data_IF_387556121758
#
_entry.id   IF_387556121758
#
_cell.length_a   1.000
_cell.length_b   1.000
_cell.length_c   1.000
_cell.angle_alpha   90.00
_cell.angle_beta   90.00
_cell.angle_gamma   90.00
#
_symmetry.space_group_name_H-M   'P 1'
#
loop_
_entity.id
_entity.type
_entity.pdbx_description
1 polymer ?
#
# COMPACT_ATOMS: atom_id res chain seq x y z
N UNK A 1 0.76 -3.75 -9.53
CA UNK A 1 -0.14 -3.43 -8.43
C UNK A 1 -1.05 -5.00 -8.19
N UNK A 2 -1.51 -5.03 -7.18
CA UNK A 2 -1.92 -6.18 -6.75
C UNK A 2 -3.44 -5.77 -6.71
N UNK A 3 -4.83 -6.36 -7.20
CA UNK A 3 -6.07 -6.28 -7.37
C UNK A 3 -6.90 -7.30 -6.77
N UNK A 4 -7.71 -6.85 -5.64
CA UNK A 4 -8.11 -7.74 -5.46
C UNK A 4 -9.58 -7.46 -5.69
N UNK A 5 -10.05 -8.69 -6.47
CA UNK A 5 -11.68 -8.98 -6.96
C UNK A 5 -12.32 -9.32 -6.22
N UNK A 6 -13.17 -8.95 -5.62
CA UNK A 6 -14.01 -9.46 -4.29
C UNK A 6 -15.24 -10.48 -5.19
N UNK A 7 -15.71 -10.48 -6.14
CA UNK A 7 -17.14 -10.98 -6.75
C UNK A 7 -16.72 -12.56 -6.97
N UNK A 8 -15.01 -12.47 -7.27
CA UNK A 8 -14.41 -13.61 -7.88
C UNK A 8 -13.93 -14.39 -6.56
N UNK A 9 -13.82 -13.87 -5.13
CA UNK A 9 -13.25 -14.63 -4.02
C UNK A 9 -14.42 -15.67 -3.54
N UNK A 10 -14.05 -16.78 -3.60
CA UNK A 10 -14.91 -17.84 -3.14
C UNK A 10 -15.00 -17.79 -1.55
N UNK A 11 -14.00 -17.46 -0.73
CA UNK A 11 -13.75 -17.29 0.85
C UNK A 11 -13.05 -18.72 1.40
N UNK A 12 -12.20 -19.34 0.59
CA UNK A 12 -10.92 -20.13 1.07
C UNK A 12 -10.13 -19.93 1.88
N UNK A 13 -10.02 -18.47 2.41
CA UNK A 13 -8.59 -18.03 2.82
C UNK A 13 -6.98 -18.31 2.65
N UNK A 14 -7.16 -19.29 1.45
CA UNK A 14 -5.82 -19.30 1.23
C UNK A 14 -4.70 -18.57 0.97
N UNK A 15 -5.40 -17.50 -0.08
CA UNK A 15 -4.66 -16.22 -0.08
C UNK A 15 -4.24 -15.24 1.13
N UNK A 16 -4.59 -15.41 2.47
CA UNK A 16 -4.90 -14.74 3.56
C UNK A 16 -3.47 -15.49 4.20
N UNK A 17 -3.62 -16.78 3.87
CA UNK A 17 -2.07 -18.32 4.69
C UNK A 17 -1.04 -17.97 3.74
N UNK A 18 -1.17 -17.80 2.72
CA UNK A 18 0.03 -17.04 1.82
C UNK A 18 0.71 -15.78 1.35
N UNK A 19 0.19 -14.66 2.34
CA UNK A 19 0.32 -13.50 2.47
C UNK A 19 1.44 -13.49 3.71
N UNK A 20 2.83 -13.23 3.93
CA UNK A 20 3.58 -13.40 4.70
C UNK A 20 3.53 -11.86 5.86
N UNK A 21 3.02 -11.00 5.40
CA UNK A 21 2.94 -10.01 6.08
C UNK A 21 1.15 -9.98 6.50
N UNK A 22 0.65 -10.87 6.47
CA UNK A 22 -1.02 -11.30 7.03
C UNK A 22 -2.18 -10.09 7.11
N UNK A 23 -1.85 -9.42 5.95
CA UNK A 23 -2.45 -8.30 5.17
C UNK A 23 -4.12 -8.38 4.98
N UNK A 24 -4.40 -9.27 4.59
CA UNK A 24 -5.59 -9.96 4.03
C UNK A 24 -6.72 -10.02 4.85
N UNK A 25 -7.81 -9.62 4.89
CA UNK A 25 -8.72 -9.57 6.06
C UNK A 25 -9.88 -10.47 5.66
N UNK A 26 -10.70 -11.36 6.14
CA UNK A 26 -11.75 -12.13 5.80
C UNK A 26 -12.55 -11.57 6.28
N UNK A 27 -14.13 -11.01 5.69
CA UNK A 27 -15.49 -10.94 6.25
C UNK A 27 -15.73 -11.91 6.41
N UNK A 28 -16.07 -12.33 8.11
CA UNK A 28 -17.06 -13.22 8.97
C UNK A 28 -18.60 -13.29 8.43
N UNK A 29 -18.77 -11.82 9.03
CA UNK A 29 -20.32 -11.53 9.16
C UNK A 29 -20.29 -10.83 7.92
N UNK A 30 -21.81 -10.95 7.50
CA UNK A 30 -22.57 -9.32 6.48
C UNK A 30 -22.49 -7.59 7.18
N UNK A 31 -21.88 -6.83 6.83
CA UNK A 31 -21.96 -5.48 7.37
C UNK A 31 -23.13 -5.27 7.26
N UNK A 32 -23.86 -4.46 8.09
CA UNK A 32 -25.03 -3.83 8.58
C UNK A 32 -24.57 -2.42 8.97
N UNK A 33 -25.27 -1.29 7.88
CA UNK A 33 -25.15 -0.14 8.06
C UNK A 33 -26.40 0.17 8.75
N UNK A 34 -26.55 1.55 9.74
CA UNK A 34 -28.38 1.77 9.96
C UNK A 34 -28.70 3.16 9.43
N UNK A 35 -29.59 3.63 8.99
CA UNK A 35 -29.98 4.33 7.90
C UNK A 35 -29.76 5.99 8.98
N UNK A 36 -29.27 6.66 8.31
CA UNK A 36 -29.08 6.92 7.11
C UNK A 36 -27.39 6.76 6.44
N UNK A 37 -26.86 5.93 7.69
CA UNK A 37 -25.28 6.02 7.59
C UNK A 37 -24.64 5.25 6.06
N UNK A 38 -25.90 4.67 5.22
CA UNK A 38 -25.88 3.52 4.07
C UNK A 38 -24.94 4.88 3.07
N UNK A 39 -25.59 6.43 3.36
CA UNK A 39 -25.07 7.56 2.65
C UNK A 39 -23.67 7.73 2.04
N UNK A 40 -22.75 7.05 3.25
CA UNK A 40 -21.76 7.73 3.58
C UNK A 40 -20.37 6.81 2.80
N UNK A 41 -20.95 5.69 2.33
CA UNK A 41 -20.32 4.56 1.41
C UNK A 41 -19.61 5.26 0.50
N UNK A 42 -18.81 4.92 0.02
CA UNK A 42 -18.12 5.17 -0.90
C UNK A 42 -18.54 5.07 -2.96
N UNK A 43 -19.66 5.28 -3.42
CA UNK A 43 -19.89 4.60 -4.71
C UNK A 43 -19.29 3.72 -5.76
N UNK A 44 -17.66 4.52 -5.66
CA UNK A 44 -16.65 3.92 -6.74
C UNK A 44 -16.34 2.51 -5.97
N UNK A 45 -16.33 2.31 -4.71
CA UNK A 45 -15.62 0.87 -4.02
C UNK A 45 -16.52 0.27 -3.79
N UNK A 46 -16.81 -1.09 -4.12
CA UNK A 46 -17.74 -2.11 -3.87
C UNK A 46 -17.97 -2.40 -2.09
N UNK A 47 -19.00 -2.34 -2.19
CA UNK A 47 -19.30 -2.94 -0.42
C UNK A 47 -19.34 -4.39 -0.60
N UNK A 48 -18.73 -4.78 0.69
CA UNK A 48 -18.59 -6.10 0.69
C UNK A 48 -19.42 -7.00 1.67
N UNK A 49 -19.39 -8.21 0.90
CA UNK A 49 -20.62 -9.31 2.11
C UNK A 49 -19.37 -10.00 2.58
N UNK A 50 -20.29 -10.62 3.90
CA UNK A 50 -19.50 -12.22 4.05
C UNK A 50 -18.88 -13.39 3.04
N UNK A 51 -18.06 -13.81 3.62
CA UNK A 51 -17.11 -14.80 2.98
C UNK A 51 -16.22 -14.65 1.74
N UNK A 52 -15.68 -13.14 1.70
CA UNK A 52 -14.56 -12.62 0.65
C UNK A 52 -13.68 -12.14 2.01
N UNK A 53 -12.45 -12.00 1.03
CA UNK A 53 -11.18 -11.44 1.29
C UNK A 53 -10.99 -10.14 0.80
N UNK A 54 -10.47 -9.02 1.62
CA UNK A 54 -10.00 -7.38 1.42
C UNK A 54 -8.58 -7.64 1.71
N UNK A 55 -8.16 -6.89 1.06
CA UNK A 55 -6.75 -6.10 1.19
C UNK A 55 -6.89 -4.40 1.02
N UNK A 56 -5.58 -4.29 1.65
CA UNK A 56 -5.11 -2.55 0.33
C UNK A 56 -5.33 -2.90 -0.85
N UNK A 57 -5.86 -1.93 -1.81
CA UNK A 57 -5.16 -2.33 -3.09
C UNK A 57 -5.13 -0.34 -3.91
N UNK A 58 -4.13 0.17 -2.74
CA UNK A 58 -3.52 1.27 -3.02
C UNK A 58 -4.45 2.53 -2.96
N UNK A 59 -6.16 2.16 -3.05
CA UNK A 59 -7.27 2.90 -3.61
C UNK A 59 -7.36 2.92 -5.16
N UNK A 60 -7.57 1.87 -5.41
CA UNK A 60 -7.76 1.78 -6.97
C UNK A 60 -8.56 2.30 -7.54
N UNK A 61 -9.97 2.79 -7.16
CA UNK A 61 -10.63 3.55 -7.62
C UNK A 61 -9.88 4.67 -7.84
N UNK A 62 -9.66 5.70 -7.04
CA UNK A 62 -8.61 6.80 -7.23
C UNK A 62 -7.72 6.43 -8.77
N UNK A 63 -7.01 5.49 -8.64
CA UNK A 63 -5.82 5.29 -9.96
C UNK A 63 -7.05 5.34 -11.30
N UNK A 64 -7.84 4.52 -10.80
CA UNK A 64 -9.07 4.67 -12.24
C UNK A 64 -9.71 5.41 -12.91
N UNK A 65 -10.09 6.14 -11.80
CA UNK A 65 -10.50 7.55 -11.68
C UNK A 65 -9.47 8.57 -12.81
N UNK A 66 -8.56 8.83 -12.25
CA UNK A 66 -7.36 9.47 -12.58
C UNK A 66 -6.87 9.00 -14.09
N UNK A 67 -6.61 7.56 -14.55
CA UNK A 67 -6.68 7.12 -15.91
C UNK A 67 -7.88 7.28 -16.69
N UNK A 68 -8.91 7.44 -16.31
CA UNK A 68 -9.87 8.38 -16.89
C UNK A 68 -9.94 9.30 -17.02
N UNK A 69 -9.77 10.38 -16.07
CA UNK A 69 -9.93 11.75 -16.70
C UNK A 69 -8.69 12.00 -17.45
N UNK A 70 -7.53 11.49 -16.95
CA UNK A 70 -6.29 11.77 -18.02
C UNK A 70 -6.67 11.05 -19.38
N UNK A 71 -6.95 9.88 -19.91
CA UNK A 71 -7.31 9.88 -20.97
C UNK A 71 -8.39 10.38 -21.86
N UNK A 72 -9.74 11.15 -20.84
CA UNK A 72 -10.35 11.79 -21.72
C UNK A 72 -9.59 13.24 -21.77
N UNK A 73 -8.73 13.43 -21.33
CA UNK A 73 -7.89 15.17 -21.49
C UNK A 73 -6.67 14.92 -22.43
N UNK A 74 -6.44 13.62 -23.03
CA UNK A 74 -5.28 13.02 -23.45
C UNK A 74 -4.01 13.05 -23.69
N UNK A 75 -3.94 13.27 -21.89
CA UNK A 75 -2.84 13.52 -21.66
C UNK A 75 -2.41 12.41 -20.23
N UNK A 76 -1.18 12.05 -19.74
CA UNK A 76 -0.39 11.20 -18.90
C UNK A 76 -1.26 11.68 -17.36
N UNK A 77 -1.34 10.75 -15.87
CA UNK A 77 -1.54 11.13 -15.28
C UNK A 77 0.07 12.28 -14.54
N UNK A 78 -0.50 13.57 -13.92
CA UNK A 78 0.39 14.38 -13.46
C UNK A 78 0.87 13.64 -11.78
N UNK A 79 2.17 14.04 -11.48
CA UNK A 79 2.88 13.62 -10.39
C UNK A 79 1.62 14.27 -9.13
N UNK A 80 1.31 13.77 -8.07
CA UNK A 80 0.84 13.67 -7.28
C UNK A 80 -0.92 14.17 -7.60
N UNK A 81 -1.24 13.65 -8.68
CA UNK A 81 -2.73 13.52 -9.33
C UNK A 81 -3.44 12.66 -8.67
N UNK A 82 -2.84 11.54 -8.27
CA UNK A 82 -3.42 10.05 -7.48
C UNK A 82 -2.87 10.14 -6.27
N UNK A 83 -3.68 10.54 -5.07
CA UNK A 83 -3.25 10.76 -3.69
C UNK A 83 -4.38 9.55 -2.98
N UNK A 84 -3.50 8.05 -2.57
CA UNK A 84 -4.65 7.39 -1.76
C UNK A 84 -5.18 7.82 -0.28
N UNK A 85 -6.20 7.43 0.28
CA UNK A 85 -7.32 8.00 1.08
C UNK A 85 -5.90 8.29 2.12
N UNK A 86 -4.77 7.39 2.70
CA UNK A 86 -4.32 6.97 3.79
C UNK A 86 -2.67 8.20 3.90
N UNK A 87 -2.54 8.67 2.50
CA UNK A 87 -1.34 9.55 2.10
C UNK A 87 -2.01 10.67 1.95
N UNK A 88 -3.06 11.20 1.59
CA UNK A 88 -4.18 12.63 1.80
C UNK A 88 -4.52 12.66 3.24
N UNK A 89 -5.07 11.69 4.10
CA UNK A 89 -5.35 11.48 5.41
C UNK A 89 -4.15 12.29 6.27
N UNK A 90 -2.74 11.62 5.97
CA UNK A 90 -1.93 11.65 6.78
C UNK A 90 -1.02 12.96 6.99
N UNK A 91 -1.14 13.84 8.15
CA UNK A 91 -0.71 14.82 8.72
C UNK A 91 0.86 15.29 8.03
N UNK A 92 1.73 14.39 8.66
CA UNK A 92 3.09 14.30 8.69
C UNK A 92 3.83 13.98 7.47
N UNK A 93 2.68 13.56 6.12
CA UNK A 93 2.98 13.30 5.39
C UNK A 93 4.26 11.79 4.75
N UNK A 94 4.01 11.52 6.15
CA UNK A 94 4.89 9.97 6.38
C UNK A 94 4.72 8.95 4.98
N UNK A 95 3.42 9.27 4.26
CA UNK A 95 2.92 8.33 3.68
C UNK A 95 3.24 8.72 1.90
N UNK A 96 3.91 8.75 1.10
CA UNK A 96 4.17 9.25 -0.47
C UNK A 96 3.72 8.06 -1.43
N UNK A 97 3.50 8.96 -1.83
CA UNK A 97 2.54 7.52 -3.21
C UNK A 97 2.77 8.23 -4.66
N UNK A 98 3.89 7.45 -5.68
CA UNK A 98 3.26 7.66 -7.08
C UNK A 98 3.93 6.41 -7.71
N UNK A 99 3.57 7.03 -9.05
CA UNK A 99 4.32 5.50 -10.17
C UNK A 99 6.03 5.49 -9.84
N UNK A 100 6.08 3.96 -9.26
CA UNK A 100 7.72 3.72 -9.07
C UNK A 100 8.60 3.18 -10.10
N UNK A 101 8.19 3.32 -11.84
CA UNK A 101 8.89 3.56 -12.71
C UNK A 101 9.00 4.82 -13.57
N UNK A 102 8.65 5.63 -12.81
CA UNK A 102 8.86 7.19 -13.16
C UNK A 102 10.45 7.59 -11.85
N UNK A 103 11.51 8.02 -12.37
CA UNK A 103 12.38 7.98 -11.59
C UNK A 103 12.24 9.68 -11.15
N UNK A 104 11.34 10.41 -11.78
CA UNK A 104 11.15 12.04 -11.33
C UNK A 104 9.96 11.88 -10.23
N UNK A 105 9.64 10.26 -9.67
CA UNK A 105 8.45 10.50 -8.88
C UNK A 105 9.34 10.44 -7.27
N UNK A 106 8.62 11.13 -6.48
CA UNK A 106 9.27 11.76 -4.96
C UNK A 106 9.49 10.11 -4.25
N UNK A 107 8.42 9.29 -4.34
CA UNK A 107 9.09 8.12 -4.12
C UNK A 107 10.38 7.51 -4.37
N UNK A 108 10.54 7.81 -5.73
CA UNK A 108 11.74 6.98 -6.76
C UNK A 108 13.08 8.03 -5.69
N UNK A 109 12.75 9.21 -5.55
CA UNK A 109 13.56 10.40 -5.12
C UNK A 109 13.66 9.84 -3.96
N UNK A 110 12.97 9.46 -3.22
CA UNK A 110 13.00 9.69 -1.77
C UNK A 110 14.15 8.00 -1.26
N UNK A 111 13.48 7.21 -2.12
CA UNK A 111 14.43 5.51 -1.98
C UNK A 111 16.06 5.44 -2.11
N UNK A 112 16.21 6.70 -3.45
CA UNK A 112 17.54 6.61 -4.12
C UNK A 112 18.43 7.84 -2.95
N UNK A 113 17.58 9.11 -2.00
CA UNK A 113 18.42 10.03 -1.52
C UNK A 113 18.33 9.15 -0.06
N UNK A 114 17.64 8.52 0.15
CA UNK A 114 17.82 7.58 1.51
C UNK A 114 18.03 6.45 2.00
N UNK A 115 19.15 5.76 0.63
CA UNK A 115 19.44 4.31 0.53
C UNK A 115 19.66 3.34 1.85
N UNK A 116 20.07 4.58 2.56
CA UNK A 116 21.12 3.98 3.88
C UNK A 116 20.07 3.91 4.82
N UNK A 117 18.54 4.23 4.56
CA UNK A 117 17.64 3.81 5.60
C UNK A 117 16.51 3.44 5.15
N UNK A 118 16.20 3.24 3.71
CA UNK A 118 15.55 2.63 2.76
C UNK A 118 15.69 0.57 3.18
N UNK A 119 14.37 0.05 2.97
CA UNK A 119 14.13 -1.07 3.22
C UNK A 119 12.74 -1.55 2.86
N UNK A 120 13.00 -3.00 2.07
CA UNK A 120 11.37 -3.75 2.09
C UNK A 120 11.80 -4.87 3.33
N UNK A 121 9.94 -4.85 3.65
CA UNK A 121 9.40 -5.82 4.93
C UNK A 121 9.79 -7.66 4.33
N UNK A 122 10.21 -7.98 5.33
CA UNK A 122 10.86 -9.17 5.37
C UNK A 122 11.73 -9.79 3.74
N UNK A 123 12.94 -9.29 3.16
CA UNK A 123 13.59 -9.13 2.22
C UNK A 123 13.91 -10.51 1.93
N UNK A 124 14.13 -11.58 2.73
CA UNK A 124 14.60 -12.72 2.52
C UNK A 124 13.37 -13.70 2.24
N UNK A 125 11.92 -13.46 1.93
CA UNK A 125 10.76 -14.12 1.22
C UNK A 125 11.23 -13.79 -0.46
N UNK A 126 12.03 -12.93 -0.87
CA UNK A 126 11.74 -12.69 -1.87
C UNK A 126 10.54 -11.96 -2.95
N UNK A 127 9.63 -11.47 -2.07
CA UNK A 127 8.33 -10.77 -2.40
C UNK A 127 8.49 -9.46 -3.50
N UNK A 128 9.23 -9.10 -3.43
CA UNK A 128 9.74 -8.14 -4.16
C UNK A 128 8.14 -7.09 -3.97
N UNK A 129 8.04 -6.31 -2.34
CA UNK A 129 6.95 -5.52 -2.41
C UNK A 129 6.94 -4.12 -2.80
N UNK A 130 6.01 -3.55 -3.43
CA UNK A 130 5.53 -2.25 -4.19
C UNK A 130 6.02 -1.18 -2.85
N UNK A 131 5.65 -1.00 -1.40
CA UNK A 131 6.41 -0.39 -0.74
C UNK A 131 7.68 -0.55 0.21
N UNK A 132 7.94 0.47 -0.10
CA UNK A 132 9.82 1.02 1.06
C UNK A 132 9.27 1.71 1.99
N UNK A 133 10.19 1.52 2.95
CA UNK A 133 9.60 2.11 4.57
C UNK A 133 11.38 2.84 4.59
N UNK A 134 11.31 3.96 5.48
CA UNK A 134 12.57 4.62 5.82
C UNK A 134 12.08 4.21 7.21
N UNK A 135 13.96 3.81 7.68
CA UNK A 135 14.18 3.96 9.07
C UNK A 135 13.87 4.92 9.93
N UNK A 136 13.14 4.38 11.18
CA UNK A 136 13.50 5.85 12.06
C UNK A 136 14.88 6.61 12.32
N UNK A 137 15.38 7.23 12.34
CA UNK A 137 16.34 8.34 12.83
C UNK A 137 15.82 8.73 14.20
N UNK A 138 16.63 8.06 15.35
CA UNK A 138 16.44 8.58 16.47
C UNK A 138 17.67 8.63 17.64
N UNK A 139 18.01 10.52 17.86
CA UNK A 139 19.14 11.29 18.04
C UNK A 139 19.67 10.60 19.18
N UNK A 140 18.47 9.98 20.17
CA UNK A 140 18.63 9.92 21.15
C UNK A 140 18.79 7.98 21.70
N UNK A 141 18.83 7.10 20.43
CA UNK A 141 19.10 5.87 20.76
C UNK A 141 20.52 5.45 21.06
N UNK A 142 20.24 4.34 22.47
CA UNK A 142 21.64 3.97 22.67
C UNK A 142 22.29 3.10 22.14
N UNK A 143 23.17 3.37 21.98
CA UNK A 143 24.12 2.28 20.89
C UNK A 143 24.58 1.05 21.50
N UNK A 144 24.04 0.27 21.67
CA UNK A 144 24.16 -1.24 21.70
C UNK A 144 24.93 -1.85 21.08
N UNK A 145 26.45 -2.07 21.56
CA UNK A 145 27.61 -2.55 20.17
C UNK A 145 26.85 -4.23 20.48
N UNK A 146 26.05 -3.79 19.64
CA UNK A 146 25.52 -6.03 19.46
C UNK A 146 26.94 -6.80 18.86
N UNK A 147 27.81 -7.34 19.09
CA UNK A 147 28.82 -8.33 18.54
C UNK A 147 27.94 -9.45 17.43
N UNK A 148 26.84 -9.06 17.42
CA UNK A 148 26.18 -10.15 16.24
C UNK A 148 25.61 -9.69 14.91
N UNK A 149 26.29 -8.72 14.30
CA UNK A 149 26.15 -8.49 13.08
C UNK A 149 27.13 -9.82 11.77
N UNK A 150 25.89 -9.98 11.67
CA UNK A 150 26.13 -11.60 11.04
C UNK A 150 26.60 -10.40 9.51
N UNK A 151 27.91 -11.12 8.82
CA UNK A 151 28.36 -10.89 7.83
C UNK A 151 27.36 -11.04 6.45
N UNK A 152 27.15 -9.97 5.65
CA UNK A 152 26.09 -10.28 4.82
C UNK A 152 26.48 -8.75 3.91
N UNK A 153 27.74 -8.67 3.47
CA UNK A 153 28.25 -7.60 2.43
C UNK A 153 27.93 -8.29 0.95
N UNK A 154 27.04 -8.10 0.19
CA UNK A 154 27.50 -8.16 -1.28
C UNK A 154 28.44 -9.36 -1.88
N UNK A 155 27.87 -10.19 -2.67
CA UNK A 155 28.50 -11.00 -3.67
C UNK A 155 27.37 -10.49 -4.74
#
# INVERSE_FOLDING_TARGET
LNVQVYNRCIGTRFCANGCPYSVRYFNFWNPEWPDPMNNQLNPDVTVRTKGIIEKCTFCVQRINRAHVTAGTEGREIRPGEVQPACAQSCPTSALVFADLNNPESLPAKLAEAEADRSYTLLEHFGTDPGVIYLKKVDPHAEIHEDEHAHAGAHA
#
